data_IF_383405463351
#
_entry.id   IF_383405463351
#
_cell.length_a   1.000
_cell.length_b   1.000
_cell.length_c   1.000
_cell.angle_alpha   90.00
_cell.angle_beta   90.00
_cell.angle_gamma   90.00
#
_symmetry.space_group_name_H-M   'P 1'
#
loop_
_entity.id
_entity.type
_entity.pdbx_description
1 polymer ?
#
# COMPACT_ATOMS: atom_id res chain seq x y z
N UNK A 1 -17.19 -0.43 18.68
CA UNK A 1 -17.24 -0.56 20.00
C UNK A 1 -18.44 -0.46 20.99
N UNK A 2 -18.88 0.83 21.30
CA UNK A 2 -20.32 1.40 21.81
C UNK A 2 -20.95 0.60 21.53
N UNK A 3 -21.43 0.55 19.96
CA UNK A 3 -22.43 -0.34 19.25
C UNK A 3 -22.65 -1.62 19.83
N UNK A 4 -21.31 -2.73 19.55
CA UNK A 4 -20.99 -3.87 20.04
C UNK A 4 -21.41 -4.61 21.58
N UNK A 5 -21.18 -3.21 22.22
CA UNK A 5 -21.03 -3.28 24.05
C UNK A 5 -22.67 -2.99 24.16
N UNK A 6 -23.52 -1.88 23.61
CA UNK A 6 -24.75 -2.26 23.83
C UNK A 6 -25.34 -3.22 22.98
N UNK A 7 -25.14 -3.96 22.14
CA UNK A 7 -25.71 -5.14 21.97
C UNK A 7 -25.65 -6.48 22.47
N UNK A 8 -24.41 -6.77 23.28
CA UNK A 8 -24.11 -7.56 24.00
C UNK A 8 -24.62 -7.50 25.83
N UNK A 9 -24.64 -5.92 26.18
CA UNK A 9 -25.67 -5.97 27.08
C UNK A 9 -27.05 -5.88 27.38
N UNK A 10 -27.51 -5.57 25.96
CA UNK A 10 -28.95 -5.85 25.61
C UNK A 10 -29.42 -7.11 25.51
N UNK A 11 -28.17 -7.79 24.74
CA UNK A 11 -28.72 -9.60 24.71
C UNK A 11 -28.65 -10.50 26.52
N UNK A 12 -27.63 -10.03 27.18
CA UNK A 12 -27.63 -10.00 28.64
C UNK A 12 -28.74 -9.66 29.59
N UNK A 13 -28.91 -8.81 28.77
CA UNK A 13 -30.38 -8.04 29.88
C UNK A 13 -31.65 -9.31 29.46
N UNK A 14 -31.69 -8.89 28.18
CA UNK A 14 -32.76 -9.85 27.59
C UNK A 14 -33.12 -11.43 28.28
N UNK A 15 -31.64 -11.94 28.39
CA UNK A 15 -31.10 -13.31 28.97
C UNK A 15 -32.04 -13.55 30.07
N UNK A 16 -31.14 -12.23 31.33
CA UNK A 16 -31.31 -12.21 32.66
C UNK A 16 -33.25 -11.98 32.80
N UNK A 17 -33.70 -11.54 31.75
CA UNK A 17 -35.02 -11.04 32.20
C UNK A 17 -35.87 -12.61 31.97
N UNK A 18 -35.38 -13.06 30.93
CA UNK A 18 -36.03 -14.85 30.44
C UNK A 18 -35.55 -15.92 31.67
N UNK A 19 -34.54 -15.37 31.78
CA UNK A 19 -34.08 -16.31 33.35
C UNK A 19 -35.32 -15.94 34.90
N UNK A 20 -35.39 -14.83 35.04
CA UNK A 20 -36.57 -14.37 36.28
C UNK A 20 -38.04 -14.95 35.53
N UNK A 21 -38.12 -14.75 34.33
CA UNK A 21 -39.78 -14.91 34.10
C UNK A 21 -40.07 -16.35 33.58
N UNK A 22 -38.90 -17.32 33.10
CA UNK A 22 -39.26 -18.85 33.50
C UNK A 22 -37.96 -19.33 34.02
N UNK A 23 -39.23 -20.01 35.28
CA UNK A 23 -38.37 -21.21 35.86
C UNK A 23 -37.14 -22.14 35.08
N UNK A 24 -35.96 -21.53 34.68
CA UNK A 24 -35.75 -22.96 33.82
C UNK A 24 -33.83 -22.54 33.44
N UNK A 25 -33.95 -23.75 34.19
CA UNK A 25 -31.83 -24.00 34.94
C UNK A 25 -31.62 -23.90 33.09
N UNK A 26 -32.14 -24.09 32.08
CA UNK A 26 -31.29 -23.37 30.63
C UNK A 26 -31.06 -21.85 30.80
N UNK A 27 -31.62 -21.28 31.04
CA UNK A 27 -31.65 -19.49 30.94
C UNK A 27 -30.46 -18.57 31.98
N UNK A 28 -30.18 -20.08 33.10
CA UNK A 28 -29.69 -19.78 34.16
C UNK A 28 -28.26 -20.04 33.29
N UNK A 29 -27.82 -21.32 33.01
CA UNK A 29 -26.85 -21.86 32.42
C UNK A 29 -26.43 -20.63 31.29
N UNK A 30 -27.09 -20.28 30.45
CA UNK A 30 -26.61 -19.92 29.40
C UNK A 30 -26.56 -18.07 29.66
N UNK A 31 -26.97 -17.38 30.70
CA UNK A 31 -26.25 -16.15 31.32
C UNK A 31 -25.14 -16.22 31.86
N UNK A 32 -24.66 -17.37 32.56
CA UNK A 32 -23.30 -17.85 32.90
C UNK A 32 -22.40 -18.46 31.48
N UNK A 33 -22.87 -18.88 30.49
CA UNK A 33 -21.98 -18.39 29.54
C UNK A 33 -21.59 -17.03 28.72
N UNK A 34 -22.99 -16.63 28.35
CA UNK A 34 -22.40 -15.59 27.89
C UNK A 34 -21.65 -14.31 29.11
N UNK A 35 -21.99 -14.41 29.97
CA UNK A 35 -20.66 -13.87 31.28
C UNK A 35 -19.41 -13.63 30.73
N UNK A 36 -19.54 -15.02 30.93
CA UNK A 36 -17.45 -15.95 30.20
C UNK A 36 -16.90 -15.65 29.26
N UNK A 37 -17.98 -15.14 28.07
CA UNK A 37 -17.76 -14.57 26.87
C UNK A 37 -16.72 -13.71 26.55
N UNK A 38 -16.89 -12.79 27.01
CA UNK A 38 -16.15 -11.50 26.47
C UNK A 38 -14.45 -11.92 27.73
N UNK A 39 -14.91 -12.48 28.90
CA UNK A 39 -13.87 -12.67 29.08
C UNK A 39 -12.55 -13.82 28.28
N UNK A 40 -13.20 -14.56 27.60
CA UNK A 40 -12.60 -15.68 26.82
C UNK A 40 -12.24 -14.87 25.56
N UNK A 41 -13.16 -13.95 25.09
CA UNK A 41 -12.95 -13.56 23.73
C UNK A 41 -11.55 -12.33 24.05
N UNK A 42 -11.59 -11.58 24.94
CA UNK A 42 -10.60 -10.55 25.36
C UNK A 42 -9.00 -11.70 25.51
N UNK A 43 -9.14 -12.85 26.07
CA UNK A 43 -7.72 -13.98 26.13
C UNK A 43 -7.29 -14.48 25.13
N UNK A 44 -8.26 -14.79 23.83
CA UNK A 44 -8.29 -14.93 22.66
C UNK A 44 -7.71 -13.84 21.57
N UNK A 45 -8.21 -12.71 21.73
CA UNK A 45 -7.44 -11.33 21.47
C UNK A 45 -6.42 -11.14 21.39
N UNK A 46 -6.12 -11.46 22.80
CA UNK A 46 -4.72 -10.80 23.75
C UNK A 46 -3.31 -11.97 22.52
N UNK A 47 -4.00 -13.35 22.56
CA UNK A 47 -3.35 -14.13 22.48
C UNK A 47 -2.97 -13.96 20.62
N UNK A 48 -4.23 -13.77 19.88
CA UNK A 48 -4.06 -13.47 18.52
C UNK A 48 -3.15 -11.95 18.20
N UNK A 49 -3.31 -10.73 19.01
CA UNK A 49 -2.41 -9.89 18.74
C UNK A 49 -1.42 -10.09 18.66
N UNK A 50 -0.34 -10.90 19.92
CA UNK A 50 0.69 -11.08 19.72
C UNK A 50 1.73 -12.00 18.78
N UNK A 51 0.60 -12.70 17.83
CA UNK A 51 0.78 -13.02 16.98
C UNK A 51 0.55 -12.54 15.81
N UNK A 52 0.27 -11.84 15.59
CA UNK A 52 0.23 -10.90 14.13
C UNK A 52 1.45 -10.27 13.12
N UNK A 53 2.25 -10.44 12.58
CA UNK A 53 3.12 -10.11 12.06
C UNK A 53 2.38 -9.84 10.27
N UNK A 54 2.93 -8.50 10.10
CA UNK A 54 2.12 -8.15 8.76
C UNK A 54 3.48 -7.94 7.65
N UNK A 55 3.82 -8.51 6.44
CA UNK A 55 4.61 -7.99 5.94
C UNK A 55 4.19 -8.03 4.41
N UNK A 56 5.15 -6.86 3.74
CA UNK A 56 4.46 -6.20 2.29
C UNK A 56 5.42 -6.89 1.19
N UNK A 57 4.68 -7.65 0.54
CA UNK A 57 6.00 -7.82 -0.68
C UNK A 57 5.61 -7.10 -1.88
N UNK A 58 5.96 -6.83 -2.59
CA UNK A 58 6.36 -6.22 -3.94
C UNK A 58 5.33 -7.01 -5.01
N UNK A 59 4.61 -6.77 -5.88
CA UNK A 59 3.63 -7.39 -6.77
C UNK A 59 3.59 -6.59 -7.90
N UNK A 60 3.75 -7.55 -9.06
CA UNK A 60 3.66 -6.25 -10.09
C UNK A 60 2.96 -5.13 -10.61
N UNK A 61 1.57 -5.15 -10.07
CA UNK A 61 0.50 -4.31 -10.27
C UNK A 61 0.26 -3.38 -9.24
N UNK A 62 1.58 -3.38 -7.99
CA UNK A 62 1.70 -3.03 -6.89
C UNK A 62 1.97 -3.22 -5.47
N UNK A 63 1.19 -3.25 -4.10
CA UNK A 63 1.30 -4.68 -3.03
C UNK A 63 0.87 -5.68 -2.40
N UNK A 64 1.43 -6.40 -2.03
CA UNK A 64 0.98 -7.77 -1.84
C UNK A 64 1.37 -7.86 -0.32
N UNK A 65 0.18 -7.76 0.86
CA UNK A 65 -0.04 -7.70 1.87
C UNK A 65 -0.01 -9.71 2.36
N UNK A 66 1.02 -9.67 3.18
CA UNK A 66 1.44 -11.38 3.81
C UNK A 66 1.11 -11.52 5.10
N UNK A 67 0.41 -11.74 5.97
CA UNK A 67 0.38 -12.33 7.20
C UNK A 67 1.00 -13.26 7.38
N UNK A 68 1.94 -13.80 8.74
CA UNK A 68 3.21 -14.62 8.75
C UNK A 68 2.01 -15.75 9.17
N UNK A 69 1.33 -15.30 10.35
CA UNK A 69 0.49 -16.31 11.51
C UNK A 69 -0.43 -17.17 10.79
N UNK A 70 -0.26 -18.43 11.41
CA UNK A 70 -1.05 -19.10 10.71
C UNK A 70 -2.47 -19.25 11.07
N UNK A 71 -2.89 -18.48 12.75
CA UNK A 71 -3.92 -18.82 12.82
C UNK A 71 -4.86 -17.08 13.58
N UNK A 72 -4.32 -16.09 12.90
CA UNK A 72 -4.50 -14.72 13.34
C UNK A 72 -6.01 -14.73 13.08
N UNK A 73 -6.76 -14.96 11.83
CA UNK A 73 -8.36 -14.78 11.52
C UNK A 73 -9.10 -15.69 12.29
N UNK A 74 -8.83 -16.29 13.22
CA UNK A 74 -9.55 -17.17 14.00
C UNK A 74 -9.61 -16.57 15.62
N UNK A 75 -8.64 -15.53 15.63
CA UNK A 75 -9.27 -14.87 17.20
C UNK A 75 -9.71 -13.38 17.35
N UNK A 76 -9.21 -12.90 15.84
CA UNK A 76 -9.44 -11.45 15.08
C UNK A 76 -10.58 -11.22 13.87
N UNK A 77 -11.80 -10.88 14.52
CA UNK A 77 -12.88 -10.80 13.41
C UNK A 77 -12.50 -10.07 12.25
N UNK A 78 -11.84 -8.64 12.17
CA UNK A 78 -11.65 -7.29 11.60
C UNK A 78 -9.77 -7.38 11.82
N UNK A 79 -8.68 -7.03 10.64
CA UNK A 79 -7.53 -6.70 10.81
C UNK A 79 -7.88 -5.52 9.90
N UNK A 80 -7.67 -3.88 10.05
CA UNK A 80 -7.92 -3.38 9.54
C UNK A 80 -6.26 -2.43 9.56
N UNK A 81 -5.74 -2.40 8.33
CA UNK A 81 -4.52 -2.00 7.55
C UNK A 81 -4.61 -0.58 7.22
N UNK A 82 -3.77 0.58 7.55
CA UNK A 82 -4.01 1.88 7.47
C UNK A 82 -2.69 2.47 6.86
N UNK A 83 -2.01 2.84 5.35
CA UNK A 83 -0.80 3.26 4.42
C UNK A 83 -1.02 4.78 4.13
N UNK A 84 0.03 4.35 3.45
CA UNK A 84 0.18 5.41 2.17
C UNK A 84 0.88 5.22 1.11
N UNK A 85 0.80 5.51 0.35
CA UNK A 85 0.97 5.62 -1.23
C UNK A 85 1.87 6.71 -1.60
N UNK A 86 3.13 6.68 -1.65
CA UNK A 86 4.35 8.03 -2.21
C UNK A 86 4.77 7.53 -3.15
N UNK A 87 4.74 8.49 -4.86
CA UNK A 87 5.72 8.57 -5.89
C UNK A 87 6.46 9.62 -5.67
N UNK A 88 7.92 9.20 -5.74
CA UNK A 88 9.17 9.60 -5.64
C UNK A 88 9.47 10.43 -7.05
N UNK A 89 8.97 10.53 -8.07
CA UNK A 89 9.12 11.21 -8.93
C UNK A 89 8.10 12.84 -9.25
N UNK A 90 7.32 12.36 -8.95
CA UNK A 90 5.65 13.09 -8.88
C UNK A 90 5.62 13.86 -7.17
N UNK A 91 5.96 13.61 -6.21
CA UNK A 91 5.90 13.85 -4.95
C UNK A 91 4.27 13.85 -4.64
N UNK A 92 3.78 12.88 -4.90
CA UNK A 92 2.47 12.77 -5.04
C UNK A 92 2.20 11.60 -3.98
N UNK A 93 1.19 11.56 -3.12
CA UNK A 93 0.78 10.59 -2.06
C UNK A 93 -0.85 10.60 -1.79
N UNK A 94 -1.12 9.46 -2.06
CA UNK A 94 -2.74 9.13 -1.61
C UNK A 94 -2.39 7.91 -0.39
N UNK A 95 -3.65 7.98 0.22
CA UNK A 95 -3.65 7.49 1.69
C UNK A 95 -4.15 5.83 1.35
N UNK A 96 -4.34 4.54 1.48
CA UNK A 96 -4.61 3.69 1.89
C UNK A 96 -4.94 2.96 2.64
N UNK A 97 -6.43 2.46 2.85
CA UNK A 97 -7.20 1.78 3.77
C UNK A 97 -7.43 0.27 3.40
N UNK A 98 -7.07 -0.42 4.40
CA UNK A 98 -7.64 -2.15 3.42
C UNK A 98 -7.99 -2.93 4.85
N UNK A 99 -8.80 -3.90 4.92
CA UNK A 99 -9.14 -4.68 5.27
C UNK A 99 -8.47 -6.04 5.12
N UNK A 100 -7.86 -7.18 5.81
CA UNK A 100 -7.31 -8.20 5.60
C UNK A 100 -8.52 -8.97 6.06
N UNK A 101 -9.32 -10.13 4.95
CA UNK A 101 -10.06 -11.35 5.58
C UNK A 101 -9.37 -12.55 5.24
N UNK A 102 -8.41 -12.43 4.83
CA UNK A 102 -7.23 -13.81 4.34
C UNK A 102 -5.87 -13.42 4.82
N UNK A 103 -5.26 -14.47 4.71
CA UNK A 103 -3.64 -14.10 5.04
C UNK A 103 -2.71 -13.40 4.03
N UNK A 104 -3.40 -13.49 2.43
CA UNK A 104 -2.42 -12.50 1.65
C UNK A 104 -4.01 -11.72 1.20
N UNK A 105 -3.38 -10.72 0.47
CA UNK A 105 -4.34 -9.61 0.17
C UNK A 105 -3.81 -8.67 -1.04
N UNK A 106 -3.87 -8.62 -1.97
CA UNK A 106 -3.24 -7.77 -2.92
C UNK A 106 -3.77 -6.36 -3.31
N UNK A 107 -2.96 -5.25 -3.18
CA UNK A 107 -3.07 -4.12 -3.17
C UNK A 107 -2.53 -3.54 -4.39
N UNK A 108 -3.47 -2.65 -5.19
CA UNK A 108 -3.61 -2.00 -6.44
C UNK A 108 -2.72 -0.94 -6.05
N UNK A 109 -1.74 -0.56 -7.02
CA UNK A 109 -0.84 0.60 -6.79
C UNK A 109 -2.06 2.22 -7.38
N UNK A 110 -2.10 3.13 -6.77
CA UNK A 110 -3.22 4.16 -7.22
C UNK A 110 -2.58 4.84 -8.39
N UNK A 111 -3.48 5.18 -9.55
CA UNK A 111 -3.15 5.70 -11.00
C UNK A 111 -2.26 7.09 -10.51
N UNK A 112 -0.97 7.00 -10.39
CA UNK A 112 -0.33 8.62 -9.80
C UNK A 112 1.10 8.59 -11.02
N UNK A 113 0.70 7.78 -12.06
CA UNK A 113 2.20 8.39 -13.22
C UNK A 113 2.73 7.02 -13.03
N UNK A 114 3.75 7.37 -14.10
CA UNK A 114 4.86 6.19 -14.34
C UNK A 114 6.43 6.84 -12.56
N UNK A 115 6.69 6.03 -12.09
CA UNK A 115 8.27 6.19 -11.33
C UNK A 115 8.21 4.85 -10.31
N UNK A 116 8.88 5.48 -9.23
CA UNK A 116 8.84 4.86 -8.43
C UNK A 116 7.66 5.40 -6.83
N UNK A 117 7.03 4.18 -6.73
CA UNK A 117 6.43 3.98 -5.92
C UNK A 117 6.18 3.67 -4.43
N UNK A 118 6.61 3.93 -3.02
CA UNK A 118 6.79 3.57 -1.96
C UNK A 118 5.48 3.59 -1.52
N UNK A 119 5.30 2.23 -0.58
CA UNK A 119 4.09 1.86 0.15
C UNK A 119 4.42 1.71 1.39
N UNK A 120 4.09 2.48 2.17
CA UNK A 120 4.45 2.54 3.60
C UNK A 120 2.90 2.07 4.42
N UNK A 121 3.27 0.94 5.36
CA UNK A 121 2.07 1.29 6.11
C UNK A 121 2.79 1.53 7.47
N UNK A 122 1.68 2.09 8.29
CA UNK A 122 1.70 2.86 9.63
C UNK A 122 1.07 2.58 10.62
N UNK A 123 -0.18 2.01 10.67
CA UNK A 123 -1.37 1.75 11.43
C UNK A 123 -1.55 0.35 11.14
N UNK A 124 -1.64 -0.67 12.33
CA UNK A 124 -2.38 -2.13 12.09
C UNK A 124 -3.80 -1.81 13.27
N UNK A 125 -4.69 -2.04 13.12
CA UNK A 125 -5.92 -2.03 13.94
C UNK A 125 -6.75 -3.38 13.49
N UNK A 126 -6.87 -4.27 14.95
CA UNK A 126 -7.67 -5.34 15.17
C UNK A 126 -8.33 -5.04 15.81
N UNK A 127 -9.40 -6.52 15.90
CA UNK A 127 -10.88 -6.17 16.69
C UNK A 127 -10.85 -7.76 17.15
N UNK A 128 -11.44 -8.29 17.71
CA UNK A 128 -12.22 -9.24 18.64
C UNK A 128 -13.23 -9.91 18.13
N UNK A 129 -13.10 -11.49 18.20
CA UNK A 129 -14.51 -12.18 17.32
C UNK A 129 -15.76 -11.41 18.05
N UNK A 130 -16.48 -10.45 18.89
CA UNK A 130 -17.31 -10.17 19.75
C UNK A 130 -17.48 -8.51 19.07
N UNK A 131 -16.56 -7.94 18.41
CA UNK A 131 -16.58 -7.06 18.50
C UNK A 131 -16.12 -5.52 20.01
N UNK A 132 -15.76 -6.15 21.09
CA UNK A 132 -15.62 -5.68 22.23
C UNK A 132 -14.77 -4.99 22.26
N UNK A 133 -13.33 -5.68 21.73
CA UNK A 133 -12.39 -5.39 21.96
C UNK A 133 -11.56 -4.87 20.72
N UNK A 134 -10.64 -3.77 20.89
CA UNK A 134 -10.15 -3.39 19.99
C UNK A 134 -8.35 -2.74 20.29
N UNK A 135 -7.52 -2.85 18.98
CA UNK A 135 -6.57 -2.89 19.78
C UNK A 135 -5.80 -2.24 18.48
N UNK A 136 -4.92 -1.60 18.08
CA UNK A 136 -4.02 -0.36 17.39
C UNK A 136 -2.96 -0.23 17.53
N UNK A 137 -1.44 -0.97 16.69
CA UNK A 137 -0.52 -1.26 16.89
C UNK A 137 0.34 0.01 15.62
N UNK A 138 1.11 0.48 15.49
CA UNK A 138 2.32 1.10 14.76
C UNK A 138 2.91 0.35 13.71
N UNK A 139 2.59 0.25 12.89
CA UNK A 139 3.68 -0.47 11.73
C UNK A 139 4.31 0.19 11.18
N UNK A 140 5.94 -0.43 10.84
CA UNK A 140 6.84 0.27 9.74
C UNK A 140 7.02 -0.94 8.91
N UNK A 141 6.23 -0.96 8.24
CA UNK A 141 6.71 -1.90 6.82
C UNK A 141 6.47 -0.64 5.31
N UNK A 142 7.74 -1.27 4.89
CA UNK A 142 7.85 -0.47 3.80
C UNK A 142 8.26 -1.05 2.66
N UNK A 143 7.81 -1.22 1.56
CA UNK A 143 8.11 -1.86 -0.07
C UNK A 143 8.00 -0.62 -0.75
N UNK A 144 8.74 -0.80 -1.82
CA UNK A 144 9.26 -0.05 -2.94
C UNK A 144 8.88 -0.67 -4.49
N UNK A 145 8.03 -0.22 -4.86
CA UNK A 145 7.27 -0.64 -6.46
C UNK A 145 7.56 0.30 -7.63
N UNK A 146 8.04 0.01 -8.96
CA UNK A 146 8.55 0.53 -9.99
C UNK A 146 7.84 0.56 -10.72
N UNK A 147 7.04 1.09 -11.53
CA UNK A 147 5.67 1.33 -12.61
C UNK A 147 6.09 2.30 -13.51
N UNK A 148 6.84 1.42 -14.73
CA UNK A 148 7.27 1.83 -16.12
C UNK A 148 5.95 2.73 -16.86
N UNK A 149 6.65 3.41 -17.69
CA UNK A 149 5.68 4.52 -18.30
C UNK A 149 5.15 3.16 -19.51
N UNK A 150 3.99 3.18 -19.55
CA UNK A 150 2.89 2.20 -20.78
C UNK A 150 2.92 2.98 -22.01
N UNK A 151 3.06 2.38 -22.98
CA UNK A 151 3.12 2.90 -23.94
C UNK A 151 1.53 3.34 -24.39
N UNK A 152 1.44 4.54 -24.92
CA UNK A 152 0.56 5.31 -24.94
C UNK A 152 -0.05 5.22 -26.33
N UNK A 153 -1.31 3.97 -26.77
CA UNK A 153 -1.05 4.31 -28.24
C UNK A 153 -1.43 5.73 -28.51
N UNK A 154 -0.90 5.77 -29.71
CA UNK A 154 -0.93 6.94 -30.55
C UNK A 154 -1.24 7.16 -31.49
N UNK A 155 -2.35 8.28 -32.30
CA UNK A 155 -2.61 8.06 -34.07
C UNK A 155 -1.95 8.17 -34.86
N UNK A 156 -1.62 7.89 -36.10
CA UNK A 156 -0.91 8.16 -37.11
C UNK A 156 -0.80 9.52 -37.25
N UNK A 157 -1.94 10.31 -37.17
CA UNK A 157 -1.63 11.72 -37.31
C UNK A 157 -0.76 12.89 -36.21
N UNK A 158 -1.08 12.02 -35.01
CA UNK A 158 -0.66 12.57 -33.68
C UNK A 158 1.25 12.07 -34.01
N UNK A 159 1.56 10.99 -34.38
CA UNK A 159 2.86 10.62 -34.40
C UNK A 159 3.89 11.58 -35.88
N UNK A 160 2.97 11.40 -36.75
CA UNK A 160 3.33 12.42 -38.26
C UNK A 160 4.12 13.40 -37.68
N UNK A 161 3.08 14.27 -36.41
CA UNK A 161 2.95 15.57 -36.39
C UNK A 161 4.18 15.66 -35.63
N UNK A 162 4.52 14.95 -34.82
CA UNK A 162 5.90 15.37 -33.09
C UNK A 162 6.80 14.70 -33.88
N UNK A 163 7.08 14.01 -35.19
CA UNK A 163 7.71 13.35 -35.97
C UNK A 163 8.42 14.42 -36.96
N UNK A 164 7.62 15.23 -37.30
CA UNK A 164 7.64 16.31 -38.29
C UNK A 164 7.99 17.39 -37.35
N UNK A 165 7.51 18.04 -36.15
CA UNK A 165 8.58 18.74 -35.08
C UNK A 165 9.40 18.43 -34.97
N UNK A 166 9.78 17.46 -34.61
CA UNK A 166 11.13 16.71 -34.42
C UNK A 166 12.14 16.73 -35.25
N UNK A 167 11.93 16.70 -35.94
CA UNK A 167 12.84 16.66 -37.71
C UNK A 167 12.87 18.09 -38.06
N UNK A 168 12.14 18.77 -37.70
CA UNK A 168 12.41 20.43 -38.07
C UNK A 168 13.16 21.10 -36.86
N UNK A 169 13.31 20.99 -35.71
CA UNK A 169 14.31 21.24 -34.55
C UNK A 169 15.83 20.35 -35.00
N UNK A 170 15.56 19.65 -35.15
CA UNK A 170 16.49 19.03 -35.40
C UNK A 170 17.41 19.32 -37.08
N UNK A 171 16.63 20.46 -37.79
CA UNK A 171 17.14 20.88 -39.19
C UNK A 171 17.26 22.38 -39.00
N UNK A 172 16.96 22.70 -37.92
CA UNK A 172 17.29 24.72 -37.39
C UNK A 172 17.34 25.21 -36.31
N UNK A 173 18.60 24.84 -35.56
CA UNK A 173 19.53 26.09 -34.98
C UNK A 173 20.99 26.65 -35.34
N UNK A 174 21.27 27.12 -36.65
CA UNK A 174 22.63 27.83 -36.58
C UNK A 174 22.58 28.45 -35.75
N UNK A 175 23.48 28.28 -34.98
CA UNK A 175 24.23 29.27 -33.30
C UNK A 175 23.43 28.61 -32.15
N UNK A 176 23.12 27.51 -32.18
CA UNK A 176 23.47 26.91 -30.77
C UNK A 176 25.02 27.24 -30.08
N UNK A 177 25.07 27.36 -28.89
CA UNK A 177 26.53 27.46 -28.59
C UNK A 177 27.15 25.48 -27.97
N UNK A 178 26.64 24.70 -28.91
CA UNK A 178 26.41 23.34 -28.87
C UNK A 178 27.27 22.76 -30.21
N UNK A 179 27.50 23.77 -31.01
CA UNK A 179 28.15 23.61 -32.49
C UNK A 179 29.57 23.12 -32.31
N UNK A 180 29.58 22.46 -32.37
CA UNK A 180 31.66 21.33 -32.11
C UNK A 180 32.21 22.06 -33.28
N UNK A 181 32.84 22.86 -32.59
CA UNK A 181 33.78 23.55 -33.29
C UNK A 181 34.99 22.34 -33.83
N UNK A 182 35.24 22.42 -35.08
CA UNK A 182 36.35 21.59 -35.42
C UNK A 182 37.83 21.68 -35.07
N UNK A 183 38.35 21.02 -34.22
CA UNK A 183 39.91 21.66 -33.56
C UNK A 183 40.95 21.90 -34.54
N UNK A 184 41.47 23.14 -34.29
CA UNK A 184 42.44 23.37 -35.10
C UNK A 184 43.44 23.13 -34.66
N UNK A 185 44.81 22.65 -35.60
CA UNK A 185 46.03 22.27 -34.74
C UNK A 185 46.86 24.33 -34.00
N UNK A 186 47.31 23.58 -32.88
CA UNK A 186 47.62 25.10 -32.12
C UNK A 186 46.71 25.49 -31.03
N UNK A 187 45.41 24.76 -31.02
CA UNK A 187 44.81 25.42 -29.99
C UNK A 187 45.14 24.32 -28.65
N UNK A 188 44.87 25.00 -27.41
CA UNK A 188 45.10 24.99 -26.21
C UNK A 188 44.47 23.87 -25.84
N UNK A 189 44.35 22.64 -25.34
CA UNK A 189 43.71 20.84 -25.03
C UNK A 189 42.40 21.73 -24.35
N UNK A 190 42.12 22.25 -23.35
CA UNK A 190 40.97 22.33 -23.00
C UNK A 190 39.98 23.34 -23.58
N UNK A 191 40.20 23.78 -24.99
CA UNK A 191 38.98 24.10 -25.79
C UNK A 191 38.58 22.75 -26.51
N UNK A 192 38.89 21.44 -26.50
CA UNK A 192 38.91 20.52 -27.10
C UNK A 192 37.17 20.23 -26.32
N UNK A 193 35.95 20.03 -26.35
CA UNK A 193 34.92 19.32 -26.25
C UNK A 193 35.33 17.96 -26.10
N UNK A 194 34.60 17.19 -25.15
CA UNK A 194 34.64 15.85 -24.65
C UNK A 194 34.10 14.66 -26.25
N UNK A 195 33.30 15.63 -26.55
CA UNK A 195 32.31 14.47 -27.31
C UNK A 195 33.01 14.26 -28.77
N UNK A 196 34.33 15.85 -29.42
CA UNK A 196 35.19 15.24 -30.30
C UNK A 196 35.73 14.36 -30.24
N UNK A 197 36.62 14.25 -29.07
CA UNK A 197 37.78 13.14 -28.84
C UNK A 197 37.25 11.90 -29.18
N UNK A 198 35.77 11.38 -29.35
CA UNK A 198 35.38 9.94 -29.66
C UNK A 198 35.28 9.83 -31.10
N UNK A 199 35.33 11.04 -31.81
CA UNK A 199 35.75 10.93 -33.29
C UNK A 199 36.72 10.12 -33.82
N UNK A 200 37.82 10.61 -33.30
CA UNK A 200 39.26 10.15 -33.70
C UNK A 200 39.52 9.09 -33.09
N UNK A 201 38.96 8.17 -32.48
CA UNK A 201 38.79 6.53 -32.22
C UNK A 201 38.64 5.45 -33.43
N UNK A 202 37.68 6.37 -34.19
CA UNK A 202 37.17 5.01 -35.66
C UNK A 202 38.23 5.27 -36.89
N UNK A 203 39.66 4.49 -36.80
CA UNK A 203 40.72 3.98 -37.92
C UNK A 203 40.63 2.53 -37.35
#
# INVERSE_FOLDING_TARGET
>A
MIRSWLAYLSLLLLDALLWVSVDGYIYYLLLRVLLMLPILSLLLFLVGNRLIQIHVEPYAEGGKLRISSALPLLFCSRIHVNGLWHNGFYETSESVTTDLKHNTKRLQAPDMGSGQYHLQLNKLQTRDLLGLYRRTTKLHEETKIFRFPQPVPVTDAVYQKVAKEARQRSAGMPGSDYELKEHQEGEPLRHIHYKASYRLKKR
#
